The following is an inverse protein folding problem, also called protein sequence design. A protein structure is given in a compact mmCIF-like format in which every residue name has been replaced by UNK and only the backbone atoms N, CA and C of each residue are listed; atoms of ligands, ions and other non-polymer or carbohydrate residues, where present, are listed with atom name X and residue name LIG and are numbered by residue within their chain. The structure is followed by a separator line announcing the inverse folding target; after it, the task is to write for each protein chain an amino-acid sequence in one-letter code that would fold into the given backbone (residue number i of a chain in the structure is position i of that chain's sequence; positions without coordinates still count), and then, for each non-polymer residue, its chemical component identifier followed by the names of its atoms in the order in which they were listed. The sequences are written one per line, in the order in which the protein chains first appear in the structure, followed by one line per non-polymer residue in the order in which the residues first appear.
data_IF_822625189392
#
_entry.id   IF_822625189392
#
_cell.length_a   1.000
_cell.length_b   1.000
_cell.length_c   1.000
_cell.angle_alpha   90.00
_cell.angle_beta   90.00
_cell.angle_gamma   90.00
#
_symmetry.space_group_name_H-M   'P 1'
#
loop_
_entity.id
_entity.type
_entity.pdbx_description
1 polymer ?
#
# COMPACT_ATOMS: atom_id res chain seq x y z
N UNK A 1 37.11 -2.69 14.73
CA UNK A 1 35.75 -1.69 14.57
C UNK A 1 34.71 -2.43 14.63
N UNK A 2 33.77 -1.65 15.71
CA UNK A 2 33.07 -2.86 15.75
C UNK A 2 32.06 -3.11 14.92
N UNK A 3 31.75 -4.38 14.60
CA UNK A 3 31.11 -4.54 13.18
C UNK A 3 29.12 -4.56 13.52
N UNK A 4 28.75 -4.25 12.49
CA UNK A 4 27.18 -4.12 12.41
C UNK A 4 26.29 -5.38 12.00
N UNK A 5 25.70 -6.91 12.51
CA UNK A 5 25.31 -7.30 12.28
C UNK A 5 23.51 -7.11 11.26
N UNK A 6 23.86 -7.18 10.44
CA UNK A 6 22.38 -6.97 9.45
C UNK A 6 21.72 -8.44 9.01
N UNK A 7 20.60 -8.75 8.98
CA UNK A 7 19.65 -10.30 8.93
C UNK A 7 18.22 -9.38 7.54
N UNK A 8 18.88 -10.03 6.99
CA UNK A 8 17.18 -9.89 5.59
C UNK A 8 17.00 -11.87 5.68
N UNK A 9 15.19 -11.41 5.71
CA UNK A 9 14.51 -12.54 5.63
C UNK A 9 13.95 -12.41 4.38
N UNK A 10 14.35 -11.47 3.72
CA UNK A 10 13.93 -11.85 2.06
C UNK A 10 15.10 -11.69 1.24
N UNK A 11 14.79 -12.39 -0.10
CA UNK A 11 15.91 -12.55 -0.80
C UNK A 11 15.98 -11.34 -1.40
N UNK A 12 17.52 -11.12 -2.04
CA UNK A 12 18.12 -9.63 -2.79
C UNK A 12 18.63 -10.35 -3.56
N UNK A 13 19.08 -9.49 -4.79
CA UNK A 13 20.05 -10.54 -5.71
C UNK A 13 21.58 -9.74 -5.18
N UNK A 14 22.45 -10.26 -5.36
CA UNK A 14 23.91 -10.07 -4.86
C UNK A 14 24.28 -9.17 -5.33
N UNK A 15 23.96 -8.39 -6.47
CA UNK A 15 24.03 -7.08 -6.82
C UNK A 15 23.79 -5.90 -5.60
N UNK A 16 22.13 -6.07 -5.26
CA UNK A 16 21.74 -5.47 -4.34
C UNK A 16 22.15 -5.94 -2.53
N UNK A 17 22.49 -7.25 -2.52
CA UNK A 17 23.55 -7.17 -1.03
C UNK A 17 25.16 -6.30 -1.31
N UNK A 18 25.32 -6.41 -2.20
CA UNK A 18 26.83 -5.51 -2.58
C UNK A 18 26.79 -4.16 -2.63
N UNK A 19 25.83 -3.45 -3.06
CA UNK A 19 25.21 -1.95 -2.78
C UNK A 19 24.81 -2.01 -1.33
N UNK A 20 24.39 -2.93 -0.76
CA UNK A 20 24.36 -2.81 0.99
C UNK A 20 25.63 -2.59 1.61
N UNK A 21 26.05 -3.67 1.05
CA UNK A 21 27.73 -3.71 1.89
C UNK A 21 28.32 -2.79 2.03
N UNK A 22 28.54 -2.18 0.69
CA UNK A 22 29.06 -0.99 0.40
C UNK A 22 28.85 0.58 0.78
N UNK A 23 27.70 0.33 1.60
CA UNK A 23 26.79 1.90 2.48
C UNK A 23 28.09 1.49 3.59
N UNK A 24 29.00 0.45 4.33
CA UNK A 24 29.80 0.38 5.05
C UNK A 24 30.30 -0.77 5.31
N UNK A 25 31.77 -0.64 5.29
CA UNK A 25 32.37 -1.97 5.47
C UNK A 25 31.99 -2.43 7.29
N UNK A 26 31.46 -1.65 7.89
CA UNK A 26 31.06 -2.16 9.23
C UNK A 26 30.09 -3.22 9.16
N UNK A 27 29.38 -3.08 8.12
CA UNK A 27 28.54 -4.11 8.04
C UNK A 27 28.74 -5.52 7.21
N UNK A 28 28.13 -6.75 8.34
CA UNK A 28 28.01 -7.94 8.26
C UNK A 28 26.19 -8.47 7.73
N UNK A 29 26.26 -8.82 6.36
CA UNK A 29 25.27 -9.10 6.11
C UNK A 29 24.50 -10.08 5.79
N UNK A 30 24.02 -10.60 6.42
CA UNK A 30 23.39 -12.27 5.98
C UNK A 30 21.97 -12.49 5.36
N UNK A 31 21.83 -13.35 4.29
CA UNK A 31 20.20 -13.53 4.25
C UNK A 31 19.84 -14.79 4.03
N UNK A 32 18.72 -14.98 4.75
CA UNK A 32 17.94 -16.14 4.78
C UNK A 32 16.50 -15.96 4.66
N UNK A 33 15.33 -16.72 3.26
CA UNK A 33 14.60 -16.41 3.17
C UNK A 33 13.52 -16.95 4.44
N UNK A 34 12.57 -16.38 4.96
CA UNK A 34 11.75 -17.02 6.19
C UNK A 34 10.98 -16.15 6.57
N UNK A 35 9.59 -16.99 6.68
CA UNK A 35 8.50 -16.28 6.91
C UNK A 35 8.31 -16.40 8.39
N UNK A 36 8.94 -16.74 9.32
CA UNK A 36 9.15 -16.88 10.84
C UNK A 36 10.65 -16.76 11.56
N UNK A 37 10.91 -16.15 12.58
CA UNK A 37 11.82 -16.06 13.18
C UNK A 37 12.45 -17.67 13.55
N UNK A 38 11.12 -18.36 13.79
CA UNK A 38 12.51 -19.87 13.96
C UNK A 38 12.99 -20.38 13.02
N UNK A 39 12.86 -20.26 11.63
CA UNK A 39 12.99 -20.45 10.67
C UNK A 39 14.80 -20.05 10.54
N UNK A 40 15.43 -19.35 11.02
CA UNK A 40 16.73 -18.63 11.23
C UNK A 40 17.19 -19.51 12.37
N UNK A 41 18.49 -19.64 11.88
CA UNK A 41 19.55 -20.52 13.10
C UNK A 41 19.51 -19.56 14.33
N UNK A 42 19.15 -19.90 15.17
CA UNK A 42 19.08 -19.33 16.92
C UNK A 42 20.58 -18.46 17.21
N UNK A 43 21.72 -19.27 16.62
CA UNK A 43 22.92 -18.36 16.86
C UNK A 43 22.76 -17.04 16.09
N UNK A 44 21.86 -17.12 14.91
CA UNK A 44 22.14 -15.17 14.39
C UNK A 44 21.10 -14.07 15.41
N UNK A 45 20.43 -14.31 16.29
CA UNK A 45 19.72 -13.86 17.11
C UNK A 45 20.17 -13.19 18.49
N UNK A 46 21.42 -13.96 18.73
CA UNK A 46 22.51 -13.63 19.93
C UNK A 46 23.38 -12.38 18.96
N UNK A 47 23.39 -12.32 17.48
CA UNK A 47 24.17 -11.32 17.03
C UNK A 47 23.70 -9.97 16.44
N UNK A 48 22.62 -10.51 15.86
CA UNK A 48 21.38 -9.37 15.21
C UNK A 48 21.33 -7.54 15.49
N UNK A 49 21.74 -7.09 15.36
CA UNK A 49 21.47 -4.89 15.29
C UNK A 49 20.34 -4.59 14.60
N UNK A 50 20.26 -5.85 13.02
CA UNK A 50 19.12 -4.81 12.52
C UNK A 50 18.54 -6.08 11.56
N UNK A 51 17.47 -5.99 11.33
CA UNK A 51 17.12 -7.35 11.04
C UNK A 51 16.09 -6.31 9.44
N UNK A 52 15.77 -7.01 8.90
CA UNK A 52 14.50 -6.34 7.28
C UNK A 52 13.67 -7.70 7.42
N UNK A 53 13.19 -7.11 7.55
CA UNK A 53 11.68 -8.83 7.22
C UNK A 53 10.27 -8.32 6.76
N UNK A 54 9.72 -9.20 6.44
CA UNK A 54 8.34 -9.08 5.82
C UNK A 54 7.37 -9.75 7.07
N UNK A 55 7.94 -10.56 7.90
CA UNK A 55 6.68 -11.13 8.92
C UNK A 55 7.29 -12.40 9.79
N UNK A 56 8.78 -12.10 9.50
CA UNK A 56 10.16 -13.02 10.51
C UNK A 56 10.80 -12.12 11.85
N UNK A 57 9.66 -12.02 12.90
CA UNK A 57 9.86 -11.14 13.90
C UNK A 57 9.98 -11.62 15.20
N UNK A 58 11.04 -11.84 15.82
CA UNK A 58 11.81 -12.14 16.54
C UNK A 58 10.73 -12.18 18.33
N UNK A 59 10.66 -12.79 19.30
CA UNK A 59 10.97 -11.86 20.43
C UNK A 59 11.94 -10.80 20.98
N UNK A 60 11.88 -10.03 21.46
CA UNK A 60 13.18 -9.00 21.73
C UNK A 60 13.58 -10.18 22.48
N UNK A 61 13.24 -10.84 23.91
CA UNK A 61 14.43 -11.88 24.30
C UNK A 61 15.43 -13.16 24.12
N UNK A 62 14.89 -13.34 22.77
CA UNK A 62 15.97 -13.95 21.79
C UNK A 62 16.70 -13.44 21.49
N UNK A 63 16.27 -12.34 20.79
CA UNK A 63 17.65 -11.02 20.12
C UNK A 63 18.23 -9.72 20.86
N UNK A 64 18.74 -10.06 21.69
CA UNK A 64 18.77 -8.68 22.78
C UNK A 64 19.72 -8.09 22.44
N UNK A 65 20.45 -8.28 20.92
CA UNK A 65 21.28 -6.80 20.35
C UNK A 65 20.58 -6.17 19.53
N UNK A 66 19.41 -7.01 19.21
CA UNK A 66 18.61 -5.89 18.14
C UNK A 66 18.02 -4.81 18.41
N UNK A 67 18.16 -3.64 17.75
CA UNK A 67 17.90 -2.76 17.99
C UNK A 67 17.55 -1.18 16.47
N UNK A 68 17.25 -2.20 15.80
CA UNK A 68 16.61 -1.62 14.38
C UNK A 68 15.76 -3.02 13.52
N UNK A 69 14.12 -2.88 13.22
CA UNK A 69 13.67 -3.54 12.44
C UNK A 69 13.10 -2.69 11.43
N UNK A 70 13.50 -2.63 10.38
CA UNK A 70 12.81 -2.48 9.10
C UNK A 70 12.05 -3.32 8.50
N UNK A 71 10.46 -2.79 8.25
CA UNK A 71 9.21 -3.54 7.72
C UNK A 71 9.82 -3.70 6.23
N UNK A 72 9.02 -4.50 5.49
CA UNK A 72 9.78 -4.72 4.17
C UNK A 72 7.73 -4.06 3.56
N UNK A 73 6.97 -3.78 4.90
CA UNK A 73 5.38 -3.18 4.57
C UNK A 73 5.30 -2.13 4.62
N UNK A 74 4.59 -1.27 4.03
CA UNK A 74 4.10 -0.18 4.28
C UNK A 74 3.04 0.10 5.50
N UNK A 75 2.27 -1.18 6.01
CA UNK A 75 1.74 -0.91 7.23
C UNK A 75 2.38 -1.72 8.35
N UNK A 76 1.94 -1.83 9.70
CA UNK A 76 2.84 -2.20 10.95
C UNK A 76 1.71 -3.32 11.77
N UNK A 77 0.71 -3.61 10.86
CA UNK A 77 -0.81 -4.18 11.96
C UNK A 77 -0.41 -5.09 12.80
N UNK A 78 0.33 -6.20 11.48
CA UNK A 78 1.16 -7.24 12.23
C UNK A 78 2.23 -7.40 13.32
N UNK A 79 2.69 -5.84 13.46
CA UNK A 79 3.81 -5.99 14.71
C UNK A 79 3.02 -5.07 15.81
N UNK A 80 2.21 -5.05 16.15
CA UNK A 80 1.07 -3.69 17.13
C UNK A 80 1.03 -4.63 18.36
N UNK A 81 0.70 -6.06 17.76
CA UNK A 81 0.41 -7.11 18.66
C UNK A 81 1.74 -8.10 19.42
N UNK A 82 2.68 -7.70 18.74
CA UNK A 82 4.13 -8.49 18.88
C UNK A 82 4.27 -7.83 20.30
N UNK A 83 5.48 -8.84 21.44
CA UNK A 83 6.51 -8.06 21.79
C UNK A 83 7.30 -7.25 21.31
N UNK A 84 8.13 -7.53 20.23
CA UNK A 84 8.57 -6.28 19.54
C UNK A 84 8.18 -4.99 19.21
N UNK A 85 6.82 -4.60 19.77
CA UNK A 85 6.42 -3.41 19.32
C UNK A 85 6.08 -2.87 20.92
N UNK A 86 6.60 -3.19 21.95
CA UNK A 86 6.54 -3.08 23.43
C UNK A 86 8.16 -2.69 23.49
N UNK A 87 9.02 -3.16 22.88
CA UNK A 87 10.53 -3.07 23.16
C UNK A 87 11.01 -1.57 22.74
N UNK A 88 12.02 -1.30 23.17
CA UNK A 88 12.88 -0.30 22.50
C UNK A 88 13.32 -0.87 21.38
N UNK A 89 13.27 -1.26 20.76
CA UNK A 89 13.54 -1.86 19.17
C UNK A 89 12.76 -0.76 18.34
N UNK A 90 14.09 0.16 17.17
CA UNK A 90 13.12 0.93 16.59
C UNK A 90 12.40 0.14 15.79
N UNK A 91 11.54 0.50 15.10
CA UNK A 91 10.80 -0.04 14.08
C UNK A 91 10.41 0.79 12.95
N UNK A 92 10.98 0.61 11.72
CA UNK A 92 10.51 1.13 10.51
C UNK A 92 9.89 0.73 9.35
N UNK A 93 9.23 1.27 8.46
CA UNK A 93 8.57 0.56 7.27
C UNK A 93 8.90 1.13 5.81
N UNK A 94 8.94 0.67 4.92
CA UNK A 94 8.97 0.67 3.47
C UNK A 94 7.92 1.57 2.64
N UNK A 95 7.14 2.18 3.66
CA UNK A 95 6.48 3.65 3.21
C UNK A 95 6.91 4.02 1.98
N UNK A 96 5.74 4.38 0.66
CA UNK A 96 6.34 4.91 -0.51
C UNK A 96 6.72 4.02 -1.60
N UNK A 97 7.35 3.16 -1.29
CA UNK A 97 7.74 2.33 -2.70
C UNK A 97 6.69 1.56 -2.98
N UNK A 98 6.09 1.18 -2.71
CA UNK A 98 4.43 0.42 -3.20
C UNK A 98 3.73 1.04 -3.80
N UNK A 99 3.76 2.79 -4.31
CA UNK A 99 2.93 2.89 -4.32
C UNK A 99 2.39 3.16 -5.92
N UNK A 100 3.74 3.16 -7.16
CA UNK A 100 3.37 2.76 -8.18
C UNK A 100 2.49 1.42 -8.41
N UNK A 101 3.35 0.04 -8.29
CA UNK A 101 2.65 -0.65 -8.22
C UNK A 101 1.08 -1.20 -7.47
N UNK A 102 0.98 -0.52 -6.53
CA UNK A 102 -0.56 -0.48 -6.04
C UNK A 102 -1.22 0.43 -6.63
N UNK A 103 -0.99 1.67 -7.13
CA UNK A 103 -1.88 2.52 -7.61
C UNK A 103 -2.21 1.86 -9.46
N UNK A 104 -0.87 1.60 -10.67
CA UNK A 104 -1.54 0.48 -10.95
C UNK A 104 -2.09 -0.32 -11.13
N UNK A 105 -2.22 -1.13 -9.89
CA UNK A 105 -3.32 -2.26 -9.92
C UNK A 105 -4.84 -1.83 -9.78
N UNK A 106 -5.01 -0.81 -8.84
CA UNK A 106 -6.37 -0.23 -8.57
C UNK A 106 -6.54 0.55 -9.70
N UNK A 107 -5.76 0.93 -10.66
CA UNK A 107 -6.23 1.34 -12.20
C UNK A 107 -6.39 0.46 -13.20
N UNK A 108 -5.88 -0.82 -12.60
CA UNK A 108 -6.14 -2.27 -13.39
C UNK A 108 -7.48 -2.45 -13.06
N UNK A 109 -7.98 -2.55 -11.77
CA UNK A 109 -9.56 -3.16 -11.02
C UNK A 109 -10.56 -2.33 -11.84
N UNK A 110 -9.94 -0.54 -11.77
CA UNK A 110 -11.19 0.82 -12.08
C UNK A 110 -11.41 -0.16 -13.92
N UNK A 111 -10.48 -0.19 -14.44
CA UNK A 111 -10.56 -0.47 -16.13
C UNK A 111 -11.05 -1.65 -16.33
N UNK A 112 -10.90 -2.41 -15.49
CA UNK A 112 -11.02 -4.02 -16.12
C UNK A 112 -12.98 -4.10 -15.62
N UNK A 113 -13.47 -3.28 -14.66
CA UNK A 113 -14.83 -3.25 -13.83
C UNK A 113 -15.68 -2.40 -15.05
N UNK A 114 -14.99 -1.15 -15.50
CA UNK A 114 -15.18 0.00 -16.36
C UNK A 114 -15.81 -0.69 -17.46
N UNK A 115 -14.67 -1.53 -18.17
CA UNK A 115 -14.82 -1.93 -19.44
C UNK A 115 -15.46 -3.41 -19.55
N UNK A 116 -16.04 -4.08 -18.58
CA UNK A 116 -16.85 -5.18 -18.33
C UNK A 116 -15.99 -6.57 -18.42
N UNK A 117 -14.55 -6.19 -18.35
CA UNK A 117 -13.69 -7.56 -18.24
C UNK A 117 -14.65 -8.89 -18.27
N UNK A 118 -14.74 -8.79 -16.96
CA UNK A 118 -14.92 -9.94 -16.98
C UNK A 118 -15.87 -11.00 -17.36
N UNK A 119 -16.90 -9.64 -17.98
CA UNK A 119 -18.04 -10.15 -18.70
C UNK A 119 -17.43 -10.84 -20.47
N UNK A 120 -16.36 -9.76 -20.74
CA UNK A 120 -15.49 -10.56 -22.01
C UNK A 120 -15.20 -11.57 -21.69
N UNK A 121 -14.34 -12.01 -20.65
CA UNK A 121 -13.56 -13.18 -20.56
C UNK A 121 -14.56 -14.42 -19.92
N UNK A 122 -15.69 -14.12 -20.01
CA UNK A 122 -16.79 -15.07 -19.33
C UNK A 122 -17.24 -15.67 -21.20
N UNK A 123 -17.28 -14.51 -21.62
CA UNK A 123 -17.97 -14.96 -23.22
C UNK A 123 -16.47 -15.73 -23.98
N UNK A 124 -15.48 -15.31 -23.76
CA UNK A 124 -14.28 -15.79 -24.34
C UNK A 124 -14.04 -17.28 -23.86
N UNK A 125 -14.29 -17.64 -22.56
CA UNK A 125 -13.89 -18.99 -22.11
C UNK A 125 -15.23 -19.97 -22.05
N UNK A 126 -16.59 -19.61 -23.16
CA UNK A 126 -17.24 -20.21 -23.76
C UNK A 126 -17.43 -20.03 -25.41
N UNK A 127 -16.45 -19.65 -25.89
CA UNK A 127 -16.41 -19.42 -26.88
C UNK A 127 -17.49 -18.59 -28.05
N UNK A 128 -18.08 -18.05 -27.17
CA UNK A 128 -19.13 -16.74 -27.62
C UNK A 128 -18.83 -15.35 -28.14
N UNK A 129 -19.44 -15.38 -29.55
CA UNK A 129 -19.53 -13.93 -29.94
C UNK A 129 -20.77 -13.22 -29.80
N UNK A 130 -21.03 -12.44 -28.94
CA UNK A 130 -22.37 -11.92 -28.75
C UNK A 130 -22.93 -11.22 -30.19
N UNK A 131 -24.31 -11.58 -30.54
CA UNK A 131 -24.58 -10.88 -31.60
C UNK A 131 -25.05 -9.20 -31.29
N UNK A 132 -25.32 -8.82 -29.80
CA UNK A 132 -25.41 -7.51 -29.53
C UNK A 132 -24.32 -7.32 -28.29
N UNK A 133 -23.40 -7.23 -28.67
CA UNK A 133 -21.97 -6.87 -27.83
C UNK A 133 -21.82 -5.19 -27.87
N UNK A 134 -22.42 -4.69 -28.79
CA UNK A 134 -21.86 -2.77 -28.58
C UNK A 134 -22.92 -2.59 -27.62
N UNK A 135 -24.16 -3.46 -27.09
CA UNK A 135 -25.01 -2.94 -25.69
C UNK A 135 -24.36 -3.69 -24.44
N UNK A 136 -24.21 -5.29 -24.99
CA UNK A 136 -23.58 -5.87 -23.67
C UNK A 136 -22.50 -5.50 -23.19
N UNK A 137 -21.13 -4.76 -24.02
CA UNK A 137 -20.54 -4.30 -23.66
C UNK A 137 -19.90 -2.97 -23.13
N UNK A 138 -21.33 -1.82 -23.79
CA UNK A 138 -21.12 -0.83 -23.56
C UNK A 138 -20.91 -0.31 -22.33
N UNK A 139 -19.60 0.70 -21.96
CA UNK A 139 -19.20 0.62 -21.03
C UNK A 139 -19.25 2.41 -20.76
N UNK A 140 -19.22 2.81 -19.46
CA UNK A 140 -18.74 4.21 -19.18
C UNK A 140 -17.22 4.33 -19.43
N UNK A 141 -16.91 5.30 -19.26
CA UNK A 141 -15.42 6.03 -19.65
C UNK A 141 -15.30 6.39 -18.33
N UNK A 142 -14.18 6.20 -17.85
CA UNK A 142 -12.74 7.10 -16.92
C UNK A 142 -13.43 8.27 -16.39
N UNK A 143 -13.10 9.01 -17.97
CA UNK A 143 -13.24 10.65 -18.14
C UNK A 143 -14.73 11.19 -17.66
N UNK A 144 -14.35 11.80 -16.84
CA UNK A 144 -15.33 12.58 -15.84
C UNK A 144 -15.94 12.04 -14.64
N UNK A 145 -15.74 10.83 -14.60
CA UNK A 145 -15.82 9.58 -13.50
C UNK A 145 -15.10 10.53 -12.17
N UNK A 146 -15.56 10.35 -10.76
CA UNK A 146 -15.28 10.78 -9.92
C UNK A 146 -14.75 9.63 -9.08
N UNK A 147 -13.38 9.70 -9.00
CA UNK A 147 -12.46 8.83 -7.69
C UNK A 147 -12.37 9.28 -6.08
N UNK A 148 -13.17 8.61 -5.55
CA UNK A 148 -12.77 9.38 -4.13
C UNK A 148 -11.66 8.49 -3.29
N UNK A 149 -10.75 8.90 -2.92
CA UNK A 149 -9.83 8.44 -2.64
C UNK A 149 -9.77 8.75 -0.64
N UNK A 150 -9.56 7.57 -0.14
CA UNK A 150 -9.77 7.16 1.34
C UNK A 150 -8.42 6.62 1.86
N UNK A 151 -7.33 7.95 2.53
CA UNK A 151 -6.32 7.56 2.36
C UNK A 151 -4.81 8.41 1.51
N UNK A 152 -5.04 9.71 1.50
CA UNK A 152 -4.44 10.26 0.94
C UNK A 152 -3.07 10.29 1.00
N UNK A 153 -2.49 9.51 1.50
CA UNK A 153 -1.02 9.42 1.58
C UNK A 153 0.00 9.32 0.51
N UNK A 154 1.20 8.27 0.44
CA UNK A 154 1.80 7.88 -1.01
C UNK A 154 0.82 7.50 -1.82
N UNK A 155 0.61 6.46 -1.75
CA UNK A 155 -0.19 5.46 -2.35
C UNK A 155 -1.48 6.20 -2.87
N UNK A 156 -2.30 7.03 -2.06
CA UNK A 156 -3.12 7.57 -2.56
C UNK A 156 -2.91 8.86 -3.39
N UNK A 157 -2.06 9.34 -3.22
CA UNK A 157 -1.29 10.32 -4.19
C UNK A 157 -1.22 9.94 -5.85
N UNK A 158 -0.48 8.78 -5.40
CA UNK A 158 -0.04 8.43 -6.88
C UNK A 158 -1.52 7.57 -7.70
N UNK A 159 -2.56 7.02 -6.90
CA UNK A 159 -3.66 6.60 -7.41
C UNK A 159 -4.50 8.04 -8.09
N UNK A 160 -4.88 9.49 -7.49
CA UNK A 160 -4.79 10.77 -8.01
C UNK A 160 -4.29 11.34 -8.81
N UNK A 161 -2.86 10.81 -8.87
CA UNK A 161 -1.87 11.15 -10.34
C UNK A 161 -2.83 10.66 -10.93
N UNK A 162 -2.43 9.40 -11.34
CA UNK A 162 -2.84 8.11 -12.79
C UNK A 162 -4.16 8.78 -12.88
N UNK A 163 -5.34 8.97 -12.22
CA UNK A 163 -6.61 9.20 -12.20
C UNK A 163 -7.22 10.35 -13.19
N UNK A 164 -6.16 11.77 -12.36
CA UNK A 164 -6.28 12.65 -13.24
C UNK A 164 -5.65 12.33 -14.81
N UNK A 165 -4.74 11.48 -14.89
CA UNK A 165 -3.63 11.59 -16.51
C UNK A 165 -5.02 10.50 -17.32
N UNK A 166 -6.02 10.11 -16.37
CA UNK A 166 -7.23 9.36 -17.02
C UNK A 166 -8.50 10.63 -17.74
N UNK A 167 -8.26 11.85 -16.68
CA UNK A 167 -9.42 12.87 -16.66
C UNK A 167 -10.69 12.52 -15.58
N UNK A 168 -10.48 11.93 -14.82
CA UNK A 168 -11.00 11.81 -13.72
C UNK A 168 -10.66 13.14 -12.70
N UNK A 169 -11.99 13.31 -11.76
CA UNK A 169 -12.14 14.44 -10.68
C UNK A 169 -11.85 12.98 -9.70
N UNK A 170 -10.75 13.68 -8.80
CA UNK A 170 -9.87 12.87 -7.42
C UNK A 170 -10.76 14.02 -6.32
N UNK A 171 -11.44 12.81 -5.49
CA UNK A 171 -11.59 13.56 -4.07
C UNK A 171 -10.54 12.88 -3.46
N UNK A 172 -10.09 13.44 -2.16
CA UNK A 172 -9.00 12.75 -1.58
C UNK A 172 -9.78 13.03 0.41
N UNK A 173 -9.97 12.18 0.67
CA UNK A 173 -9.99 11.83 2.27
C UNK A 173 -9.25 11.72 3.35
N UNK A 174 -8.62 13.33 4.02
CA UNK A 174 -7.19 12.85 4.74
C UNK A 174 -7.88 13.09 6.09
N UNK A 175 -6.68 12.79 7.22
CA UNK A 175 -7.09 12.68 8.50
C UNK A 175 -7.34 14.44 8.88
N UNK A 176 -6.75 15.72 8.24
CA UNK A 176 -7.15 17.21 8.52
C UNK A 176 -7.27 17.81 6.87
N UNK A 177 -7.95 19.05 7.14
CA UNK A 177 -7.98 19.36 5.63
C UNK A 177 -7.20 19.80 5.18
N UNK A 178 -5.49 20.50 6.13
CA UNK A 178 -4.23 21.06 5.82
C UNK A 178 -3.90 20.32 4.38
N UNK A 179 -2.95 20.94 4.40
CA UNK A 179 -1.79 20.13 3.28
C UNK A 179 -1.03 19.05 3.80
N UNK A 180 -1.31 17.86 3.42
CA UNK A 180 -1.34 16.89 4.04
C UNK A 180 0.45 16.68 4.33
N UNK A 181 0.61 15.97 4.98
CA UNK A 181 2.27 15.84 5.58
C UNK A 181 3.04 15.03 4.15
N UNK A 182 4.09 15.89 3.68
CA UNK A 182 5.05 15.38 2.73
C UNK A 182 5.21 14.17 2.51
N UNK A 183 5.03 13.01 2.22
CA UNK A 183 5.57 11.74 2.20
C UNK A 183 6.76 11.73 2.79
N UNK A 184 7.11 10.93 4.11
CA UNK A 184 8.94 10.98 4.55
C UNK A 184 9.99 10.22 3.56
N UNK A 185 9.46 9.31 2.29
CA UNK A 185 10.24 8.86 1.27
C UNK A 185 9.20 8.90 0.19
N UNK A 186 9.55 9.20 -1.01
CA UNK A 186 9.10 9.15 -2.28
C UNK A 186 10.32 8.38 -3.48
N UNK A 187 9.61 8.25 -4.23
CA UNK A 187 10.44 7.49 -5.01
C UNK A 187 10.69 8.47 -5.92
N UNK A 188 12.34 8.51 -6.46
CA UNK A 188 12.98 9.97 -7.23
C UNK A 188 11.85 10.21 -8.59
N UNK A 189 12.08 9.23 -8.74
CA UNK A 189 10.83 9.21 -10.28
C UNK A 189 9.60 9.57 -9.79
N UNK A 190 9.07 9.95 -8.94
CA UNK A 190 7.73 10.20 -8.23
C UNK A 190 7.88 11.93 -7.98
N UNK A 191 9.22 12.02 -7.55
CA UNK A 191 9.15 13.83 -6.29
C UNK A 191 8.83 14.54 -8.04
N UNK A 192 8.46 15.55 -6.94
CA UNK A 192 7.74 16.47 -8.00
C UNK A 192 6.86 16.33 -9.12
N UNK A 193 6.16 15.05 -9.33
CA UNK A 193 5.05 15.08 -10.63
C UNK A 193 3.85 16.35 -10.03
N UNK A 194 3.38 16.63 -11.27
CA UNK A 194 1.97 16.99 -11.03
C UNK A 194 0.92 16.29 -11.34
N UNK A 195 -0.03 16.39 -10.48
CA UNK A 195 -1.30 16.00 -10.64
C UNK A 195 -1.57 15.18 -8.76
N UNK A 196 -0.49 15.05 -8.45
CA UNK A 196 -0.97 14.24 -7.30
C UNK A 196 -1.34 14.70 -6.09
N UNK A 197 -1.92 16.13 -6.23
CA UNK A 197 -2.98 16.85 -5.23
C UNK A 197 -4.55 16.23 -5.66
N UNK A 198 -5.68 16.07 -4.73
CA UNK A 198 -6.94 16.28 -5.27
C UNK A 198 -7.84 17.46 -5.43
N UNK A 199 -8.42 17.44 -6.29
CA UNK A 199 -9.37 18.68 -6.93
C UNK A 199 -9.94 19.11 -5.17
N UNK A 200 -10.95 18.23 -4.09
CA UNK A 200 -11.01 18.68 -3.13
C UNK A 200 -10.74 17.37 -2.15
N UNK A 201 -10.52 18.16 -0.58
CA UNK A 201 -10.20 17.65 0.47
C UNK A 201 -11.18 17.33 1.55
N UNK A 202 -11.43 16.25 1.77
CA UNK A 202 -12.36 15.64 2.74
C UNK A 202 -11.51 15.31 4.00
N UNK A 203 -12.39 15.28 5.17
CA UNK A 203 -12.03 14.94 6.38
C UNK A 203 -12.98 13.84 6.86
N UNK A 204 -12.82 13.03 7.71
CA UNK A 204 -13.39 11.79 8.16
C UNK A 204 -14.76 12.00 8.71
N UNK A 205 -15.01 13.15 9.59
CA UNK A 205 -16.70 14.08 9.60
C UNK A 205 -17.37 14.43 8.41
N UNK A 206 -16.57 14.65 7.03
CA UNK A 206 -17.79 14.70 5.90
C UNK A 206 -17.43 13.76 5.04
N UNK A 207 -17.05 12.73 5.60
CA UNK A 207 -17.00 11.21 4.52
C UNK A 207 -18.81 10.93 3.51
N UNK A 208 -19.59 11.33 4.33
CA UNK A 208 -21.10 11.26 4.31
C UNK A 208 -21.39 12.13 3.03
N UNK A 209 -20.66 13.28 2.89
CA UNK A 209 -20.73 14.07 1.74
C UNK A 209 -20.33 13.45 0.60
N UNK A 210 -18.81 13.06 1.13
CA UNK A 210 -17.58 12.58 0.01
C UNK A 210 -18.54 11.32 -1.06
N UNK A 211 -19.08 10.61 -0.53
CA UNK A 211 -19.45 9.53 -1.04
C UNK A 211 -20.27 9.48 -2.25
N UNK A 212 -21.50 10.45 -2.46
CA UNK A 212 -22.58 10.24 -3.01
C UNK A 212 -21.69 10.41 -4.60
N UNK A 213 -20.43 11.53 -4.28
CA UNK A 213 -20.16 12.66 -5.36
C UNK A 213 -19.56 11.30 -6.31
N UNK A 214 -19.12 10.13 -5.46
CA UNK A 214 -17.93 8.61 -6.07
C UNK A 214 -18.76 7.84 -6.66
N UNK A 215 -18.32 7.51 -8.27
CA UNK A 215 -18.36 6.17 -8.86
C UNK A 215 -17.29 5.50 -8.91
N UNK A 216 -16.31 5.88 -8.37
CA UNK A 216 -15.48 4.75 -7.48
C UNK A 216 -14.96 5.26 -5.87
N UNK A 217 -14.60 4.10 -5.26
CA UNK A 217 -13.95 4.61 -4.39
C UNK A 217 -12.60 3.86 -3.96
N UNK A 218 -11.88 3.97 -3.16
CA UNK A 218 -10.25 3.40 -3.22
C UNK A 218 -10.05 3.56 -2.07
N UNK A 219 -9.86 2.87 -0.76
CA UNK A 219 -9.25 2.53 0.27
C UNK A 219 -7.98 2.41 0.77
N UNK A 220 -6.78 3.06 0.73
CA UNK A 220 -5.85 3.09 1.22
C UNK A 220 -5.94 3.51 2.45
N UNK A 221 -6.37 3.44 3.50
CA UNK A 221 -6.54 3.82 4.95
C UNK A 221 -5.52 2.47 5.55
N UNK A 222 -4.23 3.01 6.70
CA UNK A 222 -3.85 1.82 7.67
C UNK A 222 -4.82 1.37 8.66
N UNK A 223 -4.48 0.24 8.59
CA UNK A 223 -5.51 -0.81 9.75
C UNK A 223 -5.22 0.00 11.38
N UNK A 224 -5.87 0.73 12.01
CA UNK A 224 -6.03 1.20 13.12
C UNK A 224 -7.08 1.06 13.61
N UNK A 225 -7.16 1.37 15.20
CA UNK A 225 -8.49 1.30 16.07
C UNK A 225 -8.78 2.73 15.24
N UNK A 226 -8.86 3.75 14.93
CA UNK A 226 -9.49 4.77 14.36
C UNK A 226 -9.88 4.57 12.83
N UNK A 227 -9.23 3.43 12.35
CA UNK A 227 -9.91 2.96 11.00
C UNK A 227 -10.40 1.80 10.85
N UNK A 228 -10.94 1.25 12.11
CA UNK A 228 -11.26 -0.25 12.00
C UNK A 228 -13.02 0.23 11.69
N UNK A 229 -13.92 -0.48 11.26
CA UNK A 229 -14.64 -0.44 10.66
C UNK A 229 -15.31 1.13 9.68
N UNK A 230 -14.01 1.89 9.53
CA UNK A 230 -14.33 3.16 8.80
C UNK A 230 -15.34 2.91 7.23
N UNK A 231 -15.71 2.25 6.95
CA UNK A 231 -16.42 1.84 5.95
C UNK A 231 -17.19 0.56 6.36
N UNK A 232 -18.60 1.28 7.01
CA UNK A 232 -19.88 0.92 7.80
C UNK A 232 -20.96 0.19 6.50
N UNK A 233 -22.19 0.20 7.21
CA UNK A 233 -23.48 -0.37 6.51
C UNK A 233 -23.59 1.45 5.92
N UNK A 234 -23.50 2.61 6.97
CA UNK A 234 -24.16 3.60 6.43
C UNK A 234 -23.35 4.74 5.66
N UNK A 235 -21.86 4.14 5.60
CA UNK A 235 -20.92 4.66 4.46
C UNK A 235 -21.30 3.59 3.25
N UNK A 236 -21.13 2.34 3.47
CA UNK A 236 -21.94 1.55 2.02
C UNK A 236 -23.10 2.24 1.38
N UNK A 237 -24.26 2.90 2.12
CA UNK A 237 -25.60 2.84 2.11
C UNK A 237 -25.15 4.38 1.46
N UNK A 238 -24.44 5.05 1.32
CA UNK A 238 -24.29 6.42 1.21
C UNK A 238 -23.68 6.60 -0.41
N UNK A 239 -23.07 5.42 -0.68
CA UNK A 239 -22.38 5.01 -2.27
C UNK A 239 -22.90 4.89 -3.35
N UNK A 240 -23.10 5.36 -4.10
CA UNK A 240 -23.95 5.11 -5.32
C UNK A 240 -23.93 3.55 -5.55
N UNK A 241 -25.20 3.50 -5.81
CA UNK A 241 -25.34 1.82 -6.17
C UNK A 241 -24.63 1.07 -7.58
N UNK A 242 -24.07 1.69 -8.27
CA UNK A 242 -23.22 1.64 -8.89
C UNK A 242 -21.43 1.79 -9.04
N UNK A 243 -21.30 2.09 -7.83
CA UNK A 243 -20.27 2.47 -7.42
C UNK A 243 -18.91 1.18 -6.94
N UNK A 244 -17.95 1.44 -7.62
CA UNK A 244 -17.07 0.51 -7.40
C UNK A 244 -16.09 0.53 -6.34
N UNK A 245 -16.10 0.02 -5.14
CA UNK A 245 -14.87 -0.08 -4.19
C UNK A 245 -14.15 -0.95 -4.29
N UNK A 246 -12.56 -0.36 -3.99
CA UNK A 246 -11.32 -0.85 -4.08
C UNK A 246 -10.70 -1.21 -3.09
N UNK A 247 -10.82 -2.49 -1.94
CA UNK A 247 -9.73 -2.28 -0.85
C UNK A 247 -8.20 -2.71 -1.14
N UNK A 248 -7.19 -1.83 -0.90
CA UNK A 248 -5.78 -1.81 -0.95
C UNK A 248 -5.15 -2.04 0.70
N UNK A 249 -5.83 -1.39 1.38
CA UNK A 249 -5.31 -1.39 3.39
C UNK A 249 -5.55 -2.88 3.92
#
# INVERSE_FOLDING_TARGET
MDTISVVSTLSFSDELLDRLRAVSPRLVVMQQTASSADELPAGWWDRVEVLYTGSALPDPARAPRLRWVQMHSAGVDHVQDTPLWRSDVAVTTSSGIHAPNIAEYVLAMMLAFSRRLPRMLACQARAEWPSQRWEKFAAPELRRATVGVMGYGSIGREVGRLAHAFGMRVLGLRRSAGTGRPPEFELPELAGRPGAEPDAVFTPDRLAEMLPACDYVVLALPHTPATYHFINEAALRAMKPSALLVNIG
#
